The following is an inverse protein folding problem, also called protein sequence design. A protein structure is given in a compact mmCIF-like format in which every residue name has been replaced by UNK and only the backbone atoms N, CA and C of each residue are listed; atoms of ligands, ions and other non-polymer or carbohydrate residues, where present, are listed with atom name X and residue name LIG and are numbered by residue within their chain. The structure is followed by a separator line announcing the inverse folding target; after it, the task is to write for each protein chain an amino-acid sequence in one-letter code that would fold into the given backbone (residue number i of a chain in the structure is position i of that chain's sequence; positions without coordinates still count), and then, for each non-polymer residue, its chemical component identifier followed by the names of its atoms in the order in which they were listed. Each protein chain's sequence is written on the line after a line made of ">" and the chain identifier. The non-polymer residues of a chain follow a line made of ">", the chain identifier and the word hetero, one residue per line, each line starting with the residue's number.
data_IF_544642408242
#
_entry.id   IF_544642408242
#
_cell.length_a   1.000
_cell.length_b   1.000
_cell.length_c   1.000
_cell.angle_alpha   90.00
_cell.angle_beta   90.00
_cell.angle_gamma   90.00
#
_symmetry.space_group_name_H-M   'P 1'
#
loop_
_entity.id
_entity.type
_entity.pdbx_description
1 polymer ?
#
# COMPACT_ATOMS: atom_id res chain seq x y z
N UNK A 1 11.73 -18.07 20.74
CA UNK A 1 11.99 -17.19 21.93
C UNK A 1 12.45 -15.93 22.48
N UNK A 2 11.70 -15.96 23.24
CA UNK A 2 12.17 -14.25 23.92
C UNK A 2 13.48 -13.69 24.23
N UNK A 3 14.21 -12.72 23.44
CA UNK A 3 15.48 -12.04 23.87
C UNK A 3 15.52 -11.01 24.73
N UNK A 4 15.60 -11.88 26.03
CA UNK A 4 15.92 -11.26 27.17
C UNK A 4 16.82 -10.76 27.87
N UNK A 5 18.03 -10.73 27.14
CA UNK A 5 19.55 -9.90 27.06
C UNK A 5 19.48 -8.62 26.08
N UNK A 6 18.53 -8.80 25.17
CA UNK A 6 19.08 -7.25 24.17
C UNK A 6 18.42 -6.24 24.50
N UNK A 7 17.74 -6.29 25.59
CA UNK A 7 16.87 -4.81 25.61
C UNK A 7 18.10 -3.66 26.18
N UNK A 8 18.96 -3.76 26.65
CA UNK A 8 19.86 -2.63 27.23
C UNK A 8 20.73 -2.32 26.33
N UNK A 9 20.60 -2.72 24.95
CA UNK A 9 21.53 -2.61 24.34
C UNK A 9 21.03 -1.39 23.18
N UNK A 10 21.91 -0.69 22.75
CA UNK A 10 21.69 0.90 21.70
C UNK A 10 20.55 0.37 21.05
N UNK A 11 18.86 1.03 20.60
CA UNK A 11 18.13 0.59 20.21
C UNK A 11 17.46 -0.86 20.40
N UNK A 12 17.73 -0.97 21.61
CA UNK A 12 17.06 -2.56 22.19
C UNK A 12 17.76 -3.45 21.70
N UNK A 13 18.73 -3.20 21.54
CA UNK A 13 19.63 -4.27 20.18
C UNK A 13 18.84 -4.63 18.87
N UNK A 14 18.59 -3.35 18.75
CA UNK A 14 17.87 -3.61 16.46
C UNK A 14 19.55 -3.08 16.25
N UNK A 15 20.35 -2.47 16.67
CA UNK A 15 21.42 -1.91 15.90
C UNK A 15 21.94 -0.86 16.13
N UNK A 16 23.03 0.04 15.52
CA UNK A 16 23.55 0.99 15.70
C UNK A 16 22.58 2.63 15.24
N UNK A 17 22.06 1.93 14.24
CA UNK A 17 21.13 3.31 13.31
C UNK A 17 19.20 2.96 13.79
N UNK A 18 19.18 4.23 13.88
CA UNK A 18 17.79 4.25 14.30
C UNK A 18 16.87 3.56 12.94
N UNK A 19 17.02 4.22 11.85
CA UNK A 19 16.85 3.99 10.71
C UNK A 19 17.09 2.42 9.97
N UNK A 20 18.29 1.64 10.83
CA UNK A 20 18.04 0.19 10.46
C UNK A 20 17.35 -0.50 11.61
N UNK A 21 17.51 0.04 12.58
CA UNK A 21 16.58 -0.83 13.94
C UNK A 21 15.14 -0.67 13.92
N UNK A 22 14.45 0.05 13.58
CA UNK A 22 12.81 -0.17 13.20
C UNK A 22 12.23 -0.45 12.16
N UNK A 23 13.14 -1.08 10.77
CA UNK A 23 12.96 -1.80 9.65
C UNK A 23 13.37 -3.33 10.54
N UNK A 24 13.97 -3.51 10.97
CA UNK A 24 14.55 -4.86 11.79
C UNK A 24 13.77 -5.40 13.09
N UNK A 25 12.94 -4.88 14.09
CA UNK A 25 12.28 -5.03 14.79
C UNK A 25 11.06 -5.32 13.89
N UNK A 26 10.45 -4.33 12.84
CA UNK A 26 9.12 -4.86 12.44
C UNK A 26 9.52 -6.28 11.60
N UNK A 27 10.32 -6.58 10.86
CA UNK A 27 10.45 -7.95 10.47
C UNK A 27 10.47 -9.13 11.06
N UNK A 28 10.69 -8.81 12.59
CA UNK A 28 11.11 -9.77 13.89
C UNK A 28 9.77 -10.03 14.25
N UNK A 29 8.62 -8.86 14.38
CA UNK A 29 7.45 -8.97 14.99
C UNK A 29 6.33 -9.59 13.94
N UNK A 30 6.79 -9.21 13.04
CA UNK A 30 5.99 -10.28 11.43
C UNK A 30 6.78 -11.39 11.69
N UNK A 31 7.51 -12.03 12.01
CA UNK A 31 7.77 -13.73 11.57
C UNK A 31 8.05 -13.55 10.19
N UNK A 32 8.66 -12.87 9.06
CA UNK A 32 9.17 -12.70 8.11
C UNK A 32 8.19 -12.93 6.82
N UNK A 33 6.74 -12.60 7.98
CA UNK A 33 5.41 -12.93 6.89
C UNK A 33 4.58 -11.15 7.01
N UNK A 34 3.49 -10.78 5.95
CA UNK A 34 3.42 -9.52 5.46
C UNK A 34 4.19 -8.48 4.95
N UNK A 35 5.30 -9.03 4.10
CA UNK A 35 5.91 -7.95 3.49
C UNK A 35 5.99 -6.46 3.10
N UNK A 36 4.23 -6.40 2.62
CA UNK A 36 3.57 -4.60 2.60
C UNK A 36 3.28 -4.14 3.98
N UNK A 37 3.17 -4.53 4.58
CA UNK A 37 3.11 -3.84 5.85
C UNK A 37 3.81 -3.79 6.54
N UNK A 38 5.09 -4.76 6.42
CA UNK A 38 6.69 -4.68 7.10
C UNK A 38 7.01 -3.07 6.52
N UNK A 39 6.80 -3.14 4.99
CA UNK A 39 7.40 -2.35 4.37
C UNK A 39 6.97 -0.84 4.42
N UNK A 40 5.55 -0.82 4.54
CA UNK A 40 4.89 0.44 4.75
C UNK A 40 5.02 1.07 6.03
N UNK A 41 5.25 0.14 6.86
CA UNK A 41 5.59 0.82 7.98
C UNK A 41 7.19 1.26 8.66
N UNK A 42 8.41 0.59 7.39
CA UNK A 42 9.95 1.18 7.58
C UNK A 42 9.20 2.04 6.73
N UNK A 43 9.04 2.75 5.71
CA UNK A 43 9.29 3.97 4.69
C UNK A 43 8.56 4.76 5.68
N UNK A 44 7.73 4.68 6.52
CA UNK A 44 6.94 6.04 7.55
C UNK A 44 8.03 5.73 8.37
N UNK A 45 8.40 5.10 9.45
CA UNK A 45 9.64 4.97 9.87
C UNK A 45 10.62 5.90 9.72
N UNK A 46 10.90 5.62 8.34
CA UNK A 46 12.33 6.09 7.68
C UNK A 46 11.97 8.43 7.68
N UNK A 47 10.27 8.28 7.54
CA UNK A 47 10.20 9.85 7.81
C UNK A 47 10.20 10.18 8.65
N UNK A 48 10.04 9.47 9.99
CA UNK A 48 10.10 9.68 11.21
C UNK A 48 11.97 9.88 11.80
N UNK A 49 12.87 9.07 11.43
CA UNK A 49 13.97 9.32 11.66
C UNK A 49 14.53 10.31 10.39
N UNK A 50 13.90 11.08 9.55
CA UNK A 50 14.49 11.90 8.90
C UNK A 50 14.27 13.00 9.43
N UNK A 51 13.09 13.10 10.41
CA UNK A 51 12.96 14.34 10.96
C UNK A 51 13.57 14.35 12.43
N UNK A 52 14.00 12.99 12.84
CA UNK A 52 14.61 13.37 13.95
C UNK A 52 15.87 13.82 13.62
N UNK A 53 16.67 13.80 12.64
CA UNK A 53 17.89 14.45 12.26
C UNK A 53 17.62 15.56 11.17
N UNK A 54 16.75 16.09 11.37
CA UNK A 54 16.60 17.23 10.64
C UNK A 54 16.76 18.57 11.98
N UNK A 55 16.74 20.13 11.89
CA UNK A 55 17.68 21.28 12.15
C UNK A 55 15.90 20.96 13.50
N UNK A 56 14.84 20.90 13.35
CA UNK A 56 13.42 20.75 14.09
C UNK A 56 13.59 19.26 14.62
N UNK A 57 14.23 18.60 14.53
CA UNK A 57 14.87 17.16 15.10
C UNK A 57 15.23 16.98 16.34
N UNK A 58 15.48 16.32 17.54
CA UNK A 58 15.61 16.17 18.81
C UNK A 58 17.45 15.14 18.29
N UNK A 59 17.53 15.55 17.19
CA UNK A 59 19.26 14.86 16.86
C UNK A 59 19.54 12.95 17.19
N UNK A 60 17.89 12.48 17.51
CA UNK A 60 17.91 11.05 18.28
C UNK A 60 18.69 9.83 17.22
N UNK A 61 19.50 8.68 17.49
CA UNK A 61 20.01 8.01 17.33
C UNK A 61 20.04 6.80 17.99
N UNK A 62 19.21 6.61 18.57
CA UNK A 62 18.98 5.59 19.83
C UNK A 62 17.25 5.82 20.25
N UNK A 63 16.75 4.45 19.83
CA UNK A 63 15.35 4.33 19.93
C UNK A 63 14.79 4.38 21.14
N UNK A 64 15.40 4.32 22.45
CA UNK A 64 15.86 4.02 24.14
C UNK A 64 15.30 5.65 24.50
N UNK A 65 15.74 6.69 23.69
CA UNK A 65 15.97 8.47 23.94
C UNK A 65 14.12 8.90 23.62
N UNK A 66 13.66 7.82 22.77
CA UNK A 66 12.47 8.35 22.31
C UNK A 66 11.24 8.31 23.32
N UNK A 67 10.77 9.57 24.31
CA UNK A 67 10.01 9.69 24.96
C UNK A 67 8.37 10.30 24.36
N UNK A 68 7.39 10.27 25.02
CA UNK A 68 5.93 10.98 25.12
C UNK A 68 6.22 12.43 24.32
N UNK A 69 6.97 13.15 24.83
CA UNK A 69 7.50 14.52 24.57
C UNK A 69 7.87 14.44 23.03
N UNK A 70 8.29 13.80 22.35
CA UNK A 70 9.19 13.47 21.20
C UNK A 70 8.10 13.15 20.20
N UNK A 71 7.47 12.39 20.69
CA UNK A 71 6.28 12.27 19.81
C UNK A 71 4.97 13.07 19.58
N UNK A 72 4.94 14.21 20.63
CA UNK A 72 3.87 15.53 20.55
C UNK A 72 4.59 16.19 19.61
N UNK A 73 5.96 16.68 19.82
CA UNK A 73 6.66 17.43 18.89
C UNK A 73 6.47 17.20 17.71
N UNK A 74 6.62 15.40 17.35
CA UNK A 74 6.76 15.05 15.61
C UNK A 74 5.01 15.44 15.28
N UNK A 75 4.45 14.88 16.41
CA UNK A 75 2.55 15.38 15.90
C UNK A 75 2.55 17.13 15.74
N UNK A 76 3.64 17.73 16.36
CA UNK A 76 3.39 19.20 16.24
C UNK A 76 3.80 19.54 14.97
N UNK A 77 5.07 18.93 14.41
CA UNK A 77 5.92 19.10 13.10
C UNK A 77 5.10 18.75 11.81
N UNK A 78 4.23 17.26 12.27
CA UNK A 78 3.45 16.93 11.07
C UNK A 78 2.26 17.63 11.19
N UNK A 79 1.51 18.42 12.23
CA UNK A 79 0.35 19.25 11.89
C UNK A 79 0.79 20.82 11.09
N UNK A 80 1.82 20.90 11.29
CA UNK A 80 2.90 22.52 10.14
C UNK A 80 2.64 21.68 9.02
N UNK A 81 2.67 20.76 8.52
CA UNK A 81 3.29 20.46 6.99
C UNK A 81 1.93 20.04 6.61
N UNK A 82 0.87 19.65 7.17
CA UNK A 82 -0.48 19.86 6.86
C UNK A 82 -0.88 21.32 6.40
N UNK A 83 -0.65 22.10 7.38
CA UNK A 83 -1.29 23.43 7.41
C UNK A 83 -0.69 24.02 6.15
N UNK A 84 0.93 24.18 5.92
CA UNK A 84 1.71 24.39 4.37
C UNK A 84 0.85 23.47 3.25
N UNK A 85 0.23 22.51 3.43
CA UNK A 85 -0.52 21.43 2.31
C UNK A 85 0.56 20.51 1.56
N UNK A 86 1.76 20.50 2.43
CA UNK A 86 2.67 19.40 1.95
C UNK A 86 2.56 18.07 2.61
N UNK A 87 1.23 18.15 3.37
CA UNK A 87 1.19 16.65 3.51
C UNK A 87 -0.72 16.44 3.70
N UNK A 88 -1.07 15.31 3.44
CA UNK A 88 -2.92 14.98 3.66
C UNK A 88 -2.45 14.50 5.08
N UNK A 89 -3.60 14.89 5.87
CA UNK A 89 -4.37 14.22 6.98
C UNK A 89 -4.08 12.78 7.09
N UNK A 90 -4.84 12.36 6.30
CA UNK A 90 -4.72 10.64 6.01
C UNK A 90 -3.01 10.45 6.36
N UNK A 91 -2.30 10.66 5.53
CA UNK A 91 -0.92 10.15 5.19
C UNK A 91 -0.10 10.54 6.91
N UNK A 92 -0.19 11.72 7.37
CA UNK A 92 0.12 12.18 9.15
C UNK A 92 -0.25 11.32 9.94
N UNK A 93 -1.58 10.75 10.29
CA UNK A 93 -2.18 9.74 11.18
C UNK A 93 -1.31 8.75 10.81
N UNK A 94 -0.87 8.08 9.54
CA UNK A 94 -0.58 6.77 8.95
C UNK A 94 0.96 6.88 9.59
N UNK A 95 1.47 7.89 9.56
CA UNK A 95 2.92 8.19 9.74
C UNK A 95 2.88 8.08 11.47
N UNK A 96 2.19 8.64 12.44
CA UNK A 96 1.90 8.27 13.99
C UNK A 96 1.73 6.50 13.95
N UNK A 97 0.75 6.74 13.30
CA UNK A 97 0.54 4.94 13.78
C UNK A 97 1.75 3.83 13.38
N UNK A 98 2.44 4.27 12.38
CA UNK A 98 4.00 3.66 11.93
C UNK A 98 4.40 3.71 13.27
N UNK A 99 5.04 4.88 13.48
CA UNK A 99 5.95 5.32 14.93
C UNK A 99 5.71 4.57 16.00
N UNK A 100 4.14 4.42 16.22
CA UNK A 100 3.49 3.39 17.17
C UNK A 100 3.85 2.20 17.20
N UNK A 101 3.86 1.61 15.76
CA UNK A 101 3.81 -0.06 15.80
C UNK A 101 5.33 -0.08 16.06
N UNK A 102 6.29 0.62 15.20
CA UNK A 102 8.06 0.36 15.13
C UNK A 102 8.41 0.34 16.80
N UNK A 103 8.20 1.53 17.35
CA UNK A 103 8.20 1.59 18.78
C UNK A 103 7.50 0.33 19.96
N UNK A 104 6.70 0.02 19.54
CA UNK A 104 6.46 -1.04 20.47
C UNK A 104 6.71 -2.62 19.60
N UNK A 105 7.22 -2.36 18.38
CA UNK A 105 8.33 -3.32 18.24
C UNK A 105 10.02 -3.55 18.82
N UNK A 106 10.22 -2.26 18.61
CA UNK A 106 11.63 -2.13 19.35
C UNK A 106 11.45 -2.12 20.85
N UNK A 107 10.79 -1.82 21.81
CA UNK A 107 10.44 -1.93 22.75
C UNK A 107 10.01 -3.03 23.61
N UNK A 108 9.12 -3.76 23.14
CA UNK A 108 8.25 -5.16 23.14
C UNK A 108 7.19 -4.71 24.66
N UNK A 109 6.94 -3.26 24.66
CA UNK A 109 5.90 -2.68 25.09
C UNK A 109 4.91 -1.78 24.63
N UNK A 110 4.13 -0.81 25.25
CA UNK A 110 3.42 -0.12 24.41
C UNK A 110 3.26 1.15 25.13
N UNK A 111 4.49 1.56 26.26
CA UNK A 111 4.05 2.70 26.79
C UNK A 111 4.59 3.83 26.46
N UNK A 112 5.54 4.32 25.48
CA UNK A 112 5.79 4.97 24.79
C UNK A 112 4.88 5.10 23.36
N UNK A 113 3.78 5.54 23.49
CA UNK A 113 2.75 5.60 21.99
C UNK A 113 1.80 7.15 22.03
N UNK A 114 1.31 7.62 21.37
CA UNK A 114 0.23 8.27 21.03
C UNK A 114 -0.80 7.33 21.13
N UNK A 115 -1.87 7.51 21.76
CA UNK A 115 -3.45 7.14 22.22
C UNK A 115 -3.97 7.09 21.07
N UNK A 116 -4.57 8.08 20.65
CA UNK A 116 -5.06 8.81 19.43
C UNK A 116 -4.55 9.54 18.24
N UNK A 117 -4.18 8.91 17.10
CA UNK A 117 -3.16 10.10 16.08
C UNK A 117 -4.54 11.16 15.67
N UNK A 118 -5.61 10.61 15.51
CA UNK A 118 -6.65 11.88 14.80
C UNK A 118 -6.64 13.12 16.21
N UNK A 119 -6.43 12.57 17.56
CA UNK A 119 -6.82 13.64 18.15
C UNK A 119 -5.66 14.48 18.40
N UNK A 120 -3.95 14.09 18.63
CA UNK A 120 -2.70 14.01 18.46
C UNK A 120 -2.47 15.72 17.50
N UNK A 121 -3.02 15.12 16.03
CA UNK A 121 -2.79 16.04 15.34
C UNK A 121 -4.30 16.67 15.32
N UNK A 122 -5.03 17.01 15.96
CA UNK A 122 -6.12 17.98 16.21
C UNK A 122 -7.25 17.73 15.08
N UNK A 123 -6.97 17.07 13.76
CA UNK A 123 -7.85 16.73 12.65
C UNK A 123 -8.20 15.63 12.35
N UNK A 124 -9.51 15.44 11.91
CA UNK A 124 -10.07 14.13 11.43
C UNK A 124 -9.82 13.99 10.06
N UNK A 125 -9.51 12.57 9.64
CA UNK A 125 -9.46 12.20 8.50
C UNK A 125 -11.29 12.26 7.44
N UNK A 126 -11.76 12.85 6.54
CA UNK A 126 -12.60 12.97 5.78
C UNK A 126 -12.48 11.70 4.71
N UNK A 127 -13.87 10.64 4.90
CA UNK A 127 -13.66 9.26 4.08
C UNK A 127 -14.46 9.79 2.96
N UNK A 128 -15.41 10.99 3.12
CA UNK A 128 -16.06 11.51 2.35
C UNK A 128 -15.39 11.97 1.06
N UNK A 129 -15.69 11.56 -0.40
CA UNK A 129 -15.17 11.18 -1.63
C UNK A 129 -16.41 12.65 -2.07
N UNK A 130 -15.90 13.65 -2.22
CA UNK A 130 -15.79 14.93 -3.15
C UNK A 130 -15.84 14.93 -4.37
N UNK A 131 -15.18 13.88 -5.26
CA UNK A 131 -14.91 13.53 -6.56
C UNK A 131 -15.59 12.77 -6.82
N UNK A 132 -16.12 11.79 -7.76
CA UNK A 132 -16.41 10.92 -8.84
C UNK A 132 -15.27 10.02 -8.54
N UNK A 133 -15.02 8.73 -8.55
CA UNK A 133 -13.84 8.03 -8.56
C UNK A 133 -13.61 7.81 -9.85
N UNK A 134 -12.54 7.34 -10.22
CA UNK A 134 -12.12 7.60 -12.34
C UNK A 134 -11.93 6.16 -12.42
N UNK A 135 -12.79 6.55 -13.66
CA UNK A 135 -12.94 5.03 -14.07
C UNK A 135 -14.93 4.63 -13.75
N UNK A 136 -15.34 5.54 -13.26
CA UNK A 136 -16.90 5.46 -13.38
C UNK A 136 -17.31 5.57 -14.22
N UNK A 137 -16.92 6.65 -15.39
CA UNK A 137 -17.33 6.77 -16.69
C UNK A 137 -17.24 5.47 -17.27
N UNK A 138 -17.80 5.01 -17.87
CA UNK A 138 -17.50 3.89 -18.89
C UNK A 138 -17.06 4.80 -20.36
N UNK A 139 -16.96 5.68 -20.81
CA UNK A 139 -17.11 6.44 -22.04
C UNK A 139 -15.58 6.91 -21.82
N UNK A 140 -15.37 7.50 -20.40
CA UNK A 140 -13.88 7.47 -20.47
C UNK A 140 -12.45 6.62 -20.14
N UNK A 141 -13.13 5.14 -19.28
CA UNK A 141 -12.31 3.95 -19.65
C UNK A 141 -11.98 3.20 -20.84
N UNK A 142 -13.26 3.73 -22.08
CA UNK A 142 -12.96 3.31 -23.34
C UNK A 142 -12.26 3.79 -24.23
N UNK A 143 -11.90 5.60 -24.19
CA UNK A 143 -10.77 6.06 -24.81
C UNK A 143 -9.44 5.58 -24.10
N UNK A 144 -9.67 5.23 -22.77
CA UNK A 144 -8.14 4.86 -21.59
C UNK A 144 -7.96 3.73 -22.76
N UNK A 145 -8.50 2.88 -23.13
CA UNK A 145 -8.28 1.48 -23.81
C UNK A 145 -8.00 1.63 -25.19
N UNK A 146 -8.78 2.51 -26.12
CA UNK A 146 -8.16 3.05 -27.83
C UNK A 146 -6.71 3.47 -27.30
N UNK A 147 -6.38 4.18 -26.44
CA UNK A 147 -5.21 4.91 -26.62
C UNK A 147 -4.12 3.77 -26.16
N UNK A 148 -4.57 3.15 -25.32
CA UNK A 148 -3.68 1.62 -24.92
C UNK A 148 -3.52 0.62 -26.05
N UNK A 149 -4.44 0.68 -26.95
CA UNK A 149 -4.29 -0.45 -28.16
C UNK A 149 -3.50 0.75 -29.35
N UNK A 150 -3.72 1.61 -29.24
CA UNK A 150 -2.71 2.48 -29.66
C UNK A 150 -1.20 2.82 -29.70
N UNK A 151 -0.95 2.48 -28.44
CA UNK A 151 0.51 2.32 -27.60
C UNK A 151 0.90 0.87 -27.96
N UNK A 152 0.11 -0.26 -28.32
CA UNK A 152 0.54 -1.41 -28.30
C UNK A 152 0.90 -1.89 -26.74
N UNK A 153 -0.01 -1.56 -26.15
CA UNK A 153 0.04 -1.80 -24.01
C UNK A 153 -1.60 -2.83 -23.94
N UNK A 154 -1.70 -4.07 -25.26
CA UNK A 154 -2.94 -4.10 -24.93
C UNK A 154 -3.20 -5.07 -24.16
N UNK A 155 -1.64 -5.81 -22.50
CA UNK A 155 -1.95 -6.32 -21.47
C UNK A 155 -2.64 -5.31 -20.42
N UNK A 156 -2.43 -4.10 -20.73
CA UNK A 156 -2.34 -3.01 -19.84
C UNK A 156 -4.17 -2.68 -20.11
N UNK A 157 -4.45 -2.68 -21.37
CA UNK A 157 -5.55 -2.39 -21.72
C UNK A 157 -6.66 -3.30 -21.41
N UNK A 158 -6.36 -5.17 -20.82
CA UNK A 158 -6.69 -5.95 -20.83
C UNK A 158 -6.99 -5.90 -19.21
N UNK A 159 -5.92 -5.58 -18.27
CA UNK A 159 -6.09 -5.37 -17.11
C UNK A 159 -7.24 -4.53 -16.99
N UNK A 160 -7.38 -3.20 -17.67
CA UNK A 160 -8.18 -1.99 -17.76
C UNK A 160 -9.54 -2.41 -17.38
N UNK A 161 -10.02 -3.38 -18.50
CA UNK A 161 -10.92 -3.59 -19.14
C UNK A 161 -11.77 -4.66 -17.95
N UNK A 162 -10.86 -5.71 -17.44
CA UNK A 162 -11.06 -6.77 -16.87
C UNK A 162 -11.62 -6.25 -15.65
N UNK A 163 -10.87 -5.32 -14.96
CA UNK A 163 -11.11 -4.64 -13.50
C UNK A 163 -12.14 -3.68 -13.53
N UNK A 164 -12.46 -3.61 -14.51
CA UNK A 164 -13.29 -2.44 -14.34
C UNK A 164 -14.75 -3.16 -14.56
N UNK A 165 -14.81 -4.31 -15.54
CA UNK A 165 -15.95 -4.96 -15.52
C UNK A 165 -16.41 -5.93 -14.46
N UNK A 166 -15.50 -6.68 -14.12
CA UNK A 166 -15.26 -7.58 -12.60
C UNK A 166 -15.75 -7.13 -11.53
N UNK A 167 -14.98 -5.65 -11.23
CA UNK A 167 -14.76 -4.93 -9.78
C UNK A 167 -13.18 -5.61 -9.19
N UNK A 168 -13.08 -6.51 -10.04
CA UNK A 168 -11.20 -6.89 -9.45
C UNK A 168 -10.55 -5.60 -9.14
N UNK A 169 -9.41 -5.91 -7.66
CA UNK A 169 -8.57 -5.22 -7.64
C UNK A 169 -7.11 -5.06 -8.36
N UNK A 170 -6.69 -4.08 -8.98
CA UNK A 170 -5.52 -3.77 -9.42
C UNK A 170 -4.80 -5.66 -9.55
N UNK A 171 -4.08 -5.78 -8.61
CA UNK A 171 -3.57 -7.01 -8.01
C UNK A 171 -4.37 -8.33 -8.14
N UNK A 172 -5.56 -8.06 -8.02
CA UNK A 172 -6.65 -9.43 -8.39
C UNK A 172 -6.46 -9.45 -9.96
N UNK A 173 -6.43 -8.60 -11.05
CA UNK A 173 -6.67 -8.30 -12.21
C UNK A 173 -5.42 -8.82 -12.83
N UNK A 174 -4.34 -8.23 -12.06
CA UNK A 174 -3.01 -8.97 -12.43
C UNK A 174 -2.73 -10.42 -12.36
N UNK A 175 -3.00 -10.97 -10.98
CA UNK A 175 -2.79 -12.32 -10.59
C UNK A 175 -3.99 -13.17 -11.12
N UNK A 176 -5.08 -12.73 -11.84
CA UNK A 176 -6.07 -13.92 -12.64
C UNK A 176 -5.71 -14.96 -13.07
N UNK A 177 -6.08 -16.20 -12.81
CA UNK A 177 -5.69 -17.38 -12.99
C UNK A 177 -7.25 -17.43 -14.45
N UNK A 178 -6.87 -17.04 -15.90
CA UNK A 178 -7.50 -16.65 -16.97
C UNK A 178 -8.07 -17.99 -17.36
N UNK A 179 -7.62 -19.21 -17.47
CA UNK A 179 -7.68 -20.57 -18.18
C UNK A 179 -8.76 -20.96 -16.84
N UNK A 180 -8.62 -20.76 -15.98
CA UNK A 180 -9.59 -21.43 -14.61
C UNK A 180 -11.13 -20.02 -14.77
N UNK A 181 -10.70 -19.16 -14.64
CA UNK A 181 -12.36 -18.04 -14.43
C UNK A 181 -13.01 -18.19 -16.04
N UNK A 182 -12.13 -18.58 -17.16
CA UNK A 182 -13.09 -18.78 -18.56
C UNK A 182 -13.74 -20.03 -18.52
N UNK A 183 -12.65 -21.44 -18.00
CA UNK A 183 -14.24 -22.74 -17.54
C UNK A 183 -15.20 -22.39 -16.40
N UNK A 184 -14.64 -21.32 -15.31
CA UNK A 184 -15.66 -21.20 -14.48
C UNK A 184 -17.28 -20.32 -15.25
N UNK A 185 -16.19 -18.78 -16.19
CA UNK A 185 -17.84 -18.64 -16.97
C UNK A 185 -18.18 -19.51 -17.55
N UNK A 186 -17.48 -20.26 -18.82
CA UNK A 186 -18.60 -21.10 -19.73
C UNK A 186 -19.51 -22.34 -18.66
N UNK A 187 -18.96 -22.95 -17.78
CA UNK A 187 -20.11 -23.85 -17.01
C UNK A 187 -20.44 -23.72 -16.28
N UNK A 188 -20.34 -22.65 -15.52
CA UNK A 188 -21.33 -21.93 -14.38
C UNK A 188 -21.62 -20.83 -14.75
N UNK A 189 -21.65 -19.96 -15.45
CA UNK A 189 -21.99 -18.91 -15.69
C UNK A 189 -21.68 -17.56 -14.81
N UNK A 190 -20.59 -18.21 -14.22
CA UNK A 190 -20.18 -16.69 -12.95
C UNK A 190 -18.73 -17.35 -12.45
N UNK A 191 -17.89 -16.14 -12.29
CA UNK A 191 -16.38 -16.81 -11.94
C UNK A 191 -15.93 -16.28 -10.38
N UNK A 192 -14.54 -16.80 -9.54
CA UNK A 192 -14.99 -16.92 -8.39
C UNK A 192 -13.24 -15.98 -8.29
N UNK A 193 -13.52 -14.77 -7.71
CA UNK A 193 -12.47 -14.11 -7.49
C UNK A 193 -11.83 -14.52 -6.17
N UNK A 194 -10.49 -15.38 -6.34
CA UNK A 194 -9.77 -16.16 -5.09
C UNK A 194 -8.19 -15.70 -5.29
N UNK A 195 -7.93 -14.90 -5.87
CA UNK A 195 -6.03 -14.46 -5.81
C UNK A 195 -5.78 -13.29 -5.73
N UNK A 196 -4.73 -12.77 -5.03
CA UNK A 196 -4.43 -11.19 -4.71
C UNK A 196 -4.99 -10.98 -3.92
N UNK A 197 -5.49 -11.35 -3.21
CA UNK A 197 -6.73 -10.69 -2.01
C UNK A 197 -5.49 -10.39 -1.11
N UNK A 198 -6.05 -9.26 0.23
CA UNK A 198 -4.97 -8.88 1.25
C UNK A 198 -5.05 -10.39 2.70
N UNK A 199 -3.99 -9.79 2.41
CA UNK A 199 -3.01 -10.98 3.25
C UNK A 199 -2.70 -12.46 2.37
N UNK A 200 -2.52 -12.24 1.27
CA UNK A 200 -2.36 -13.66 0.64
C UNK A 200 -3.56 -15.16 0.95
N UNK A 201 -3.94 -14.67 1.27
CA UNK A 201 -5.57 -15.92 1.93
C UNK A 201 -5.82 -16.18 0.29
N UNK A 202 -5.71 -17.49 -0.11
CA UNK A 202 -6.65 -17.80 -1.39
C UNK A 202 -8.04 -17.50 -1.04
N UNK A 203 -8.48 -17.15 -1.80
CA UNK A 203 -10.34 -16.87 -1.68
C UNK A 203 -10.94 -18.06 -1.04
N UNK A 204 -10.93 -19.39 -0.69
CA UNK A 204 -11.10 -20.54 -0.34
C UNK A 204 -11.97 -19.99 0.90
N UNK A 205 -11.49 -19.14 1.76
CA UNK A 205 -12.15 -18.53 3.01
C UNK A 205 -13.68 -17.88 2.92
N UNK A 206 -13.52 -17.04 1.82
CA UNK A 206 -14.39 -16.34 1.31
C UNK A 206 -14.75 -15.84 -0.50
N UNK A 207 -15.18 -16.77 -0.89
CA UNK A 207 -15.70 -16.64 -2.25
C UNK A 207 -16.10 -15.64 -2.73
N UNK A 208 -15.98 -14.79 -3.61
CA UNK A 208 -16.14 -13.82 -4.65
C UNK A 208 -16.92 -14.06 -5.79
N UNK A 209 -18.39 -14.42 -6.29
CA UNK A 209 -18.61 -14.95 -7.20
C UNK A 209 -19.32 -13.38 -8.01
N UNK A 210 -19.17 -13.56 -9.24
CA UNK A 210 -19.48 -12.40 -10.20
C UNK A 210 -20.06 -13.41 -11.11
N UNK A 211 -21.47 -12.56 -11.88
CA UNK A 211 -21.78 -13.02 -13.20
C UNK A 211 -21.01 -12.65 -14.56
N UNK A 212 -20.90 -14.02 -14.81
CA UNK A 212 -20.48 -13.56 -16.51
C UNK A 212 -21.28 -13.42 -17.09
N UNK A 213 -21.67 -12.08 -17.15
CA UNK A 213 -22.33 -11.39 -18.30
C UNK A 213 -21.56 -10.99 -19.37
N UNK A 214 -22.05 -10.93 -20.74
CA UNK A 214 -21.35 -10.52 -21.84
C UNK A 214 -19.79 -9.82 -21.98
N UNK A 215 -20.73 -8.81 -21.01
CA UNK A 215 -18.96 -7.52 -20.95
C UNK A 215 -18.12 -8.37 -20.11
N UNK A 216 -18.53 -9.31 -19.26
CA UNK A 216 -17.39 -9.91 -18.55
C UNK A 216 -16.46 -10.80 -19.49
N UNK A 217 -17.02 -11.83 -19.98
CA UNK A 217 -16.28 -13.27 -20.88
C UNK A 217 -16.08 -12.32 -22.06
N UNK A 218 -16.31 -11.24 -22.67
CA UNK A 218 -15.63 -10.05 -23.57
C UNK A 218 -14.14 -9.58 -22.74
N UNK A 219 -14.53 -9.36 -21.45
CA UNK A 219 -13.31 -8.87 -20.97
C UNK A 219 -12.22 -10.11 -21.15
N UNK A 220 -12.59 -11.15 -20.40
CA UNK A 220 -11.69 -12.28 -20.08
C UNK A 220 -11.44 -12.69 -21.47
N UNK A 221 -11.83 -13.04 -22.62
CA UNK A 221 -11.33 -13.18 -23.91
C UNK A 221 -10.29 -12.35 -24.11
N UNK A 222 -10.44 -10.81 -23.90
CA UNK A 222 -9.78 -9.79 -24.23
C UNK A 222 -8.18 -10.13 -22.96
N UNK A 223 -8.12 -10.61 -21.79
CA UNK A 223 -7.21 -11.22 -21.10
C UNK A 223 -6.34 -11.87 -21.73
N UNK A 224 -7.34 -13.03 -22.36
CA UNK A 224 -6.85 -14.37 -22.55
C UNK A 224 -5.61 -14.12 -23.56
N UNK A 225 -6.11 -13.37 -24.80
CA UNK A 225 -5.70 -12.84 -26.21
C UNK A 225 -4.10 -12.13 -25.85
N UNK A 226 -4.29 -11.46 -24.59
CA UNK A 226 -2.98 -10.65 -24.07
C UNK A 226 -2.27 -11.22 -23.23
N UNK A 227 -2.33 -12.42 -22.79
CA UNK A 227 -1.71 -13.08 -22.14
C UNK A 227 -0.12 -14.00 -22.95
N UNK A 228 0.76 -13.58 -21.89
CA UNK A 228 1.83 -14.07 -22.85
C UNK A 228 1.99 -15.66 -23.20
N UNK A 229 1.85 -16.40 -23.83
CA UNK A 229 1.98 -17.81 -24.13
C UNK A 229 3.10 -18.31 -23.70
N UNK A 230 2.74 -19.26 -22.74
CA UNK A 230 2.32 -20.75 -22.60
C UNK A 230 1.56 -20.21 -20.95
N UNK A 231 1.40 -18.95 -20.70
CA UNK A 231 0.87 -18.54 -19.02
C UNK A 231 -0.50 -18.53 -18.32
N UNK A 232 -0.72 -18.36 -17.69
CA UNK A 232 -2.34 -18.33 -16.96
C UNK A 232 -2.23 -16.86 -16.16
N UNK A 233 -0.88 -16.00 -16.43
CA UNK A 233 -1.58 -14.87 -15.57
C UNK A 233 -0.88 -14.16 -16.65
N UNK A 234 -1.72 -12.56 -15.85
CA UNK A 234 -0.90 -11.21 -17.60
C UNK A 234 0.15 -10.66 -16.63
N UNK A 235 0.81 -11.64 -15.24
CA UNK A 235 1.90 -10.41 -14.81
C UNK A 235 2.96 -11.04 -15.93
N UNK A 236 3.39 -12.34 -16.59
CA UNK A 236 4.85 -13.28 -16.62
C UNK A 236 4.78 -14.32 -15.70
N UNK A 237 5.90 -15.13 -15.75
CA UNK A 237 6.10 -15.76 -14.59
C UNK A 237 6.21 -15.34 -13.83
N UNK A 238 5.98 -15.73 -12.57
CA UNK A 238 5.67 -15.24 -11.18
C UNK A 238 7.42 -14.27 -10.53
N UNK A 239 6.97 -12.88 -11.37
CA UNK A 239 7.89 -12.11 -11.25
C UNK A 239 7.25 -10.80 -10.04
N UNK A 240 7.96 -10.99 -8.89
CA UNK A 240 7.55 -9.68 -7.95
C UNK A 240 7.34 -8.51 -8.77
N UNK A 241 6.05 -8.05 -8.70
CA UNK A 241 5.50 -6.72 -9.63
C UNK A 241 6.68 -5.65 -8.80
N UNK A 242 8.12 -5.25 -9.39
CA UNK A 242 8.44 -4.57 -8.75
C UNK A 242 7.61 -2.89 -9.00
N UNK A 243 7.35 -2.57 -7.80
CA UNK A 243 6.72 -1.09 -7.84
C UNK A 243 7.36 -0.10 -8.50
N UNK A 244 7.49 0.49 -9.22
CA UNK A 244 7.60 1.81 -9.42
C UNK A 244 7.31 2.54 -8.29
N UNK A 245 8.49 3.51 -7.62
CA UNK A 245 8.39 4.09 -6.67
C UNK A 245 7.52 5.57 -7.31
N UNK A 246 6.82 6.12 -6.23
CA UNK A 246 5.83 7.40 -6.49
C UNK A 246 6.94 8.47 -6.28
N UNK A 247 7.03 8.84 -7.72
CA UNK A 247 7.98 9.88 -6.83
C UNK A 247 6.53 11.06 -6.90
N UNK A 248 6.52 11.48 -4.99
CA UNK A 248 5.69 12.61 -5.07
C UNK A 248 5.75 13.95 -5.83
N UNK A 249 6.04 14.21 -7.08
CA UNK A 249 6.14 15.30 -7.40
C UNK A 249 4.94 15.68 -8.61
N UNK A 250 4.25 16.12 -8.15
CA UNK A 250 2.69 17.04 -8.94
C UNK A 250 3.79 18.24 -9.85
N UNK A 251 3.80 17.84 -11.02
CA UNK A 251 4.47 19.20 -12.22
C UNK A 251 3.07 20.44 -11.49
N UNK A 252 3.93 21.62 -10.58
CA UNK A 252 3.62 22.57 -10.60
C UNK A 252 3.35 23.36 -12.11
N UNK A 253 2.01 23.97 -11.92
CA UNK A 253 1.60 24.50 -13.03
C UNK A 253 2.77 26.31 -13.52
N UNK A 254 3.46 26.17 -14.74
CA UNK A 254 4.11 27.12 -14.95
C UNK A 254 3.09 28.38 -15.28
N UNK A 255 2.70 29.58 -14.53
CA UNK A 255 2.63 30.70 -14.65
C UNK A 255 2.70 31.33 -15.92
N UNK A 256 2.36 31.43 -16.28
CA UNK A 256 2.53 32.30 -17.67
C UNK A 256 1.84 33.66 -16.97
N UNK A 257 2.76 34.80 -17.21
CA UNK A 257 3.51 36.06 -16.83
C UNK A 257 3.74 36.45 -18.79
#
# INVERSE_FOLDING_TARGET
>A
MALVGRRDGRNFGYGRQLSYAGPQALKDLFAGGHFATVKAHSDRWQAFVRWCRSEDGPGYNDARQIDRQTLQDYAAYLRQQIQQGELCIATAQNRLSSVNRTLAALRGDQDVRIASPSEALGQQRSSVRTRAPDGQDHQQVQRVLEVLGEQHRERVAAIVLLARTTGMRLRESILADLPRLHREAEHLGRINIQDGTKGGRSGASAPRWIVANEEVQAALQLARHASPSPQPQLAGPRRKLRRVPATDRAPRPRNAT
#
